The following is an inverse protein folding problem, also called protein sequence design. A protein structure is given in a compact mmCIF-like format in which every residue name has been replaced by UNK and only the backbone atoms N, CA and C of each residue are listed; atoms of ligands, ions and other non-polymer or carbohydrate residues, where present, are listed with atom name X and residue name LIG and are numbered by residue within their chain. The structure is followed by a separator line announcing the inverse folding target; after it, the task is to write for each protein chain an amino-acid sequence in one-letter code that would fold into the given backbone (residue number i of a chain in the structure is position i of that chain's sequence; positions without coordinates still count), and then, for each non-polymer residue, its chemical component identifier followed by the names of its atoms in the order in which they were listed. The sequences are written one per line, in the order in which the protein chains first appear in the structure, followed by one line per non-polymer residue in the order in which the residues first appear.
data_IF_813439913129
#
_entry.id   IF_813439913129
#
_cell.length_a   1.000
_cell.length_b   1.000
_cell.length_c   1.000
_cell.angle_alpha   90.00
_cell.angle_beta   90.00
_cell.angle_gamma   90.00
#
_symmetry.space_group_name_H-M   'P 1'
#
loop_
_entity.id
_entity.type
_entity.pdbx_description
1 polymer ?
#
# COMPACT_ATOMS: atom_id res chain seq x y z
N UNK A 1 -31.00 0.15 21.29
CA UNK A 1 -29.80 0.15 21.36
C UNK A 1 -29.52 -1.25 20.32
N UNK A 2 -30.30 -2.19 19.62
CA UNK A 2 -29.84 -3.44 18.93
C UNK A 2 -29.69 -2.50 17.28
N UNK A 3 -30.68 -1.78 16.79
CA UNK A 3 -30.24 -0.51 15.42
C UNK A 3 -29.01 -0.31 15.38
N UNK A 4 -28.15 -0.12 16.60
CA UNK A 4 -27.78 0.68 16.63
C UNK A 4 -26.27 -0.08 16.11
N UNK A 5 -26.42 -1.20 17.33
CA UNK A 5 -25.42 -2.15 16.76
C UNK A 5 -25.33 -3.02 15.56
N UNK A 6 -26.37 -3.08 14.66
CA UNK A 6 -26.58 -3.73 13.49
C UNK A 6 -26.04 -2.48 12.29
N UNK A 7 -26.12 -1.41 12.74
CA UNK A 7 -25.54 -0.49 11.40
C UNK A 7 -24.18 -0.39 11.76
N UNK A 8 -23.60 -0.28 12.96
CA UNK A 8 -22.05 -0.16 13.31
C UNK A 8 -21.59 -1.79 12.57
N UNK A 9 -22.12 -2.77 12.99
CA UNK A 9 -21.53 -4.11 11.95
C UNK A 9 -21.86 -4.01 10.61
N UNK A 10 -23.04 -3.67 10.23
CA UNK A 10 -22.81 -2.75 8.45
C UNK A 10 -21.99 -2.37 8.00
N UNK A 11 -21.75 -1.04 8.62
CA UNK A 11 -20.34 -0.53 7.89
C UNK A 11 -19.01 -1.15 8.60
N UNK A 12 -18.91 -1.73 9.86
CA UNK A 12 -17.59 -2.46 9.29
C UNK A 12 -17.85 -3.47 8.64
N UNK A 13 -18.59 -4.26 8.26
CA UNK A 13 -18.64 -5.36 6.96
C UNK A 13 -18.34 -4.53 5.84
N UNK A 14 -19.09 -3.09 5.29
CA UNK A 14 -18.65 -2.86 4.59
C UNK A 14 -17.14 -2.33 4.08
N UNK A 15 -16.62 -1.89 5.23
CA UNK A 15 -15.55 -1.96 5.87
C UNK A 15 -14.40 -2.08 5.17
N UNK A 16 -14.58 -3.49 5.74
CA UNK A 16 -13.61 -4.64 5.48
C UNK A 16 -13.38 -5.39 4.59
N UNK A 17 -15.17 -5.50 3.35
CA UNK A 17 -14.97 -5.82 2.16
C UNK A 17 -14.68 -4.91 1.14
N UNK A 18 -14.84 -3.38 1.60
CA UNK A 18 -13.66 -2.62 0.84
C UNK A 18 -12.72 -2.63 1.01
N UNK A 19 -11.96 -2.72 1.79
CA UNK A 19 -10.39 -3.13 2.48
C UNK A 19 -10.12 -4.59 1.81
N UNK A 20 -10.45 -5.49 1.85
CA UNK A 20 -10.64 -6.51 1.00
C UNK A 20 -10.36 -6.55 -0.57
N UNK A 21 -11.29 -6.13 -0.74
CA UNK A 21 -11.34 -6.09 -2.38
C UNK A 21 -10.21 -4.71 -2.90
N UNK A 22 -10.01 -3.58 -2.35
CA UNK A 22 -9.11 -2.88 -2.66
C UNK A 22 -7.57 -2.96 -2.54
N UNK A 23 -7.13 -3.78 -1.14
CA UNK A 23 -6.09 -3.67 -0.97
C UNK A 23 -5.49 -5.34 -1.58
N UNK A 24 -6.48 -6.43 -0.74
CA UNK A 24 -5.57 -7.75 -0.83
C UNK A 24 -5.60 -8.25 -2.18
N UNK A 25 -7.00 -8.42 -2.70
CA UNK A 25 -7.29 -8.83 -4.25
C UNK A 25 -6.08 -8.51 -5.67
N UNK A 26 -5.66 -6.67 -5.60
CA UNK A 26 -5.00 -6.44 -6.65
C UNK A 26 -3.25 -6.61 -6.48
N UNK A 27 -3.27 -6.42 -4.96
CA UNK A 27 -1.55 -6.77 -4.01
C UNK A 27 -1.47 -8.51 -4.73
N UNK A 28 -2.25 -9.22 -4.30
CA UNK A 28 -2.24 -10.65 -4.63
C UNK A 28 -1.96 -11.17 -5.61
N UNK A 29 -2.92 -10.35 -6.54
CA UNK A 29 -2.77 -10.32 -8.32
C UNK A 29 -1.33 -9.90 -8.61
N UNK A 30 -1.25 -8.56 -8.31
CA UNK A 30 0.44 -8.33 -8.91
C UNK A 30 1.49 -9.23 -8.43
N UNK A 31 1.55 -10.11 -7.13
CA UNK A 31 2.36 -10.87 -6.63
C UNK A 31 2.16 -12.09 -7.84
N UNK A 32 1.52 -12.80 -7.52
CA UNK A 32 1.09 -13.46 -8.62
C UNK A 32 1.96 -13.19 -10.28
N UNK A 33 1.24 -12.33 -10.42
CA UNK A 33 2.02 -12.10 -11.73
C UNK A 33 3.90 -11.70 -11.44
N UNK A 34 4.45 -11.52 -10.44
CA UNK A 34 6.07 -11.41 -10.30
C UNK A 34 6.18 -12.86 -10.21
N UNK A 35 5.52 -14.09 -9.69
CA UNK A 35 5.53 -15.28 -9.53
C UNK A 35 5.58 -16.02 -10.85
N UNK A 36 5.39 -16.01 -11.98
CA UNK A 36 4.90 -16.06 -13.28
C UNK A 36 5.90 -15.36 -14.17
N UNK A 37 6.59 -14.88 -13.88
CA UNK A 37 7.73 -13.56 -14.45
C UNK A 37 7.20 -12.81 -15.19
N UNK A 38 5.65 -12.31 -15.05
CA UNK A 38 5.11 -11.25 -15.66
C UNK A 38 5.76 -9.89 -14.91
N UNK A 39 6.56 -9.36 -15.12
CA UNK A 39 7.48 -8.27 -14.32
C UNK A 39 6.30 -6.83 -14.79
N UNK A 40 6.28 -6.44 -16.17
CA UNK A 40 5.87 -5.63 -16.41
C UNK A 40 4.21 -5.32 -16.49
N UNK A 41 3.31 -6.08 -16.05
CA UNK A 41 2.42 -6.31 -15.80
C UNK A 41 2.25 -5.94 -14.29
N UNK A 42 2.79 -6.56 -13.44
CA UNK A 42 3.33 -7.15 -11.79
C UNK A 42 3.26 -5.02 -11.22
N UNK A 43 4.32 -4.29 -12.27
CA UNK A 43 5.24 -2.92 -11.82
C UNK A 43 3.89 -1.72 -12.60
N UNK A 44 2.66 -2.27 -12.88
CA UNK A 44 1.92 -1.43 -13.51
C UNK A 44 1.00 -1.57 -12.72
N UNK A 45 0.30 -2.70 -12.10
CA UNK A 45 -0.33 -3.03 -11.03
C UNK A 45 -0.26 -2.39 -9.58
N UNK A 46 0.81 -2.63 -9.41
CA UNK A 46 2.25 -2.05 -8.55
C UNK A 46 1.79 -0.48 -8.01
N UNK A 47 1.99 0.32 -9.37
CA UNK A 47 1.77 1.39 -9.69
C UNK A 47 0.36 1.91 -9.25
N UNK A 48 -0.73 1.51 -9.87
CA UNK A 48 -2.03 1.27 -9.99
C UNK A 48 -2.71 1.15 -8.33
N UNK A 49 -1.86 0.55 -7.72
CA UNK A 49 -2.30 0.20 -6.37
C UNK A 49 -1.95 1.82 -5.39
N UNK A 50 -0.94 2.53 -5.81
CA UNK A 50 -0.05 3.52 -5.41
C UNK A 50 -1.02 4.43 -5.79
N UNK A 51 -1.15 4.84 -7.09
CA UNK A 51 -2.41 5.88 -7.12
C UNK A 51 -3.56 5.81 -6.88
N UNK A 52 -4.48 4.72 -6.99
CA UNK A 52 -5.69 4.30 -6.71
C UNK A 52 -6.68 4.90 -5.39
N UNK A 53 -5.43 4.66 -4.37
CA UNK A 53 -6.34 4.48 -3.25
C UNK A 53 -5.46 5.29 -1.46
N UNK A 54 -5.92 7.00 -1.55
CA UNK A 54 -5.18 7.25 -0.29
C UNK A 54 -5.70 6.97 0.77
N UNK A 55 -6.53 5.70 0.97
CA UNK A 55 -7.17 5.27 2.18
C UNK A 55 -6.56 3.74 2.18
N UNK A 56 -5.46 3.68 1.59
CA UNK A 56 -4.76 2.45 1.58
C UNK A 56 -4.10 2.41 3.27
N UNK A 57 -3.71 2.01 3.81
CA UNK A 57 -2.89 2.15 5.31
C UNK A 57 -1.27 2.08 4.52
N UNK A 58 -0.61 3.40 5.13
CA UNK A 58 0.31 3.48 5.12
C UNK A 58 1.44 2.57 5.46
N UNK A 59 1.33 0.94 5.40
CA UNK A 59 2.27 0.27 5.56
C UNK A 59 1.98 -0.62 4.44
N UNK A 60 0.70 -0.47 3.79
CA UNK A 60 0.32 -1.47 2.49
C UNK A 60 0.95 0.09 0.99
N UNK A 61 0.93 1.13 1.12
CA UNK A 61 1.22 1.85 0.73
C UNK A 61 3.15 1.38 0.76
N UNK A 62 3.34 0.99 1.60
CA UNK A 62 5.35 1.41 1.97
C UNK A 62 5.27 -0.20 1.34
N UNK A 63 4.62 -1.36 1.36
CA UNK A 63 5.11 -2.93 1.15
C UNK A 63 4.54 -2.83 -0.35
N UNK A 64 4.11 -2.18 -1.24
CA UNK A 64 3.66 -1.71 -2.97
C UNK A 64 4.62 -1.29 -3.05
N UNK A 65 4.97 0.06 -2.80
CA UNK A 65 6.57 0.92 -2.90
C UNK A 65 7.76 -0.15 -3.19
N UNK A 66 8.01 -1.09 -2.15
CA UNK A 66 8.79 -1.92 -1.65
C UNK A 66 9.07 -3.04 -2.92
N UNK A 67 8.18 -3.73 -3.26
CA UNK A 67 7.98 -4.22 -4.23
C UNK A 67 8.00 -3.68 -5.41
N UNK A 68 7.57 -2.58 -5.74
CA UNK A 68 7.84 -1.67 -6.99
C UNK A 68 9.33 -1.75 -7.05
N UNK A 69 10.48 -0.96 -6.49
CA UNK A 69 11.42 -0.86 -6.10
C UNK A 69 12.41 -2.07 -6.65
N UNK A 70 12.18 -3.10 -6.27
CA UNK A 70 12.57 -4.59 -6.04
C UNK A 70 12.68 -4.95 -7.29
N UNK A 71 11.20 -4.87 -7.89
CA UNK A 71 11.17 -5.10 -9.48
C UNK A 71 12.16 -3.87 -10.56
N UNK A 72 11.82 -3.08 -9.70
CA UNK A 72 12.86 -1.82 -10.63
C UNK A 72 14.18 -2.28 -10.84
N UNK A 73 14.82 -2.48 -9.64
CA UNK A 73 15.98 -3.14 -9.53
C UNK A 73 16.82 -4.68 -10.60
N UNK A 74 15.42 -5.07 -10.45
CA UNK A 74 15.74 -6.81 -11.54
C UNK A 74 15.59 -6.04 -12.72
N UNK A 75 14.76 -4.89 -13.67
CA UNK A 75 15.31 -4.26 -14.81
C UNK A 75 16.10 -3.41 -15.03
N UNK A 76 17.36 -3.35 -13.80
CA UNK A 76 18.06 -2.52 -14.15
C UNK A 76 18.12 -0.65 -13.70
N UNK A 77 16.59 -0.65 -13.59
CA UNK A 77 16.30 0.63 -13.57
C UNK A 77 16.46 1.02 -11.58
N UNK A 78 17.69 1.13 -11.76
CA UNK A 78 17.91 1.67 -10.01
C UNK A 78 17.88 3.00 -9.39
N UNK A 79 18.06 3.83 -10.77
CA UNK A 79 17.44 5.43 -10.04
C UNK A 79 16.14 5.31 -9.41
N UNK A 80 15.03 4.93 -10.85
CA UNK A 80 13.71 4.93 -10.10
C UNK A 80 13.14 4.11 -8.82
N UNK A 81 14.01 2.80 -8.92
CA UNK A 81 14.01 2.27 -7.10
C UNK A 81 14.52 3.17 -6.23
N UNK A 82 15.41 3.74 -6.45
CA UNK A 82 15.80 4.60 -5.28
C UNK A 82 15.24 5.46 -5.25
N UNK A 83 14.47 6.46 -5.80
CA UNK A 83 13.49 7.67 -5.84
C UNK A 83 12.24 7.02 -5.10
N UNK A 84 11.63 5.50 -5.28
CA UNK A 84 10.37 5.07 -4.48
C UNK A 84 10.81 5.00 -3.07
N UNK A 85 12.67 4.62 -2.84
CA UNK A 85 12.47 4.14 -1.85
C UNK A 85 12.93 5.34 -0.65
N UNK A 86 13.34 6.43 -0.94
CA UNK A 86 13.68 7.53 -1.02
C UNK A 86 12.14 8.63 -0.44
N UNK A 87 11.64 8.44 -1.37
CA UNK A 87 9.82 9.15 -0.83
C UNK A 87 9.42 8.08 -0.01
N UNK A 88 9.54 6.55 0.27
CA UNK A 88 8.94 5.85 1.58
C UNK A 88 9.70 5.93 2.51
N UNK A 89 11.07 6.32 3.19
CA UNK A 89 11.64 6.89 4.14
C UNK A 89 11.58 7.67 4.37
N UNK A 90 11.01 9.19 3.75
CA UNK A 90 10.73 10.48 3.82
C UNK A 90 9.45 10.27 4.53
N UNK A 91 8.33 9.62 4.12
CA UNK A 91 6.95 9.38 4.74
C UNK A 91 7.23 8.55 5.88
N UNK A 92 7.47 7.55 5.86
CA UNK A 92 7.99 6.83 7.50
C UNK A 92 8.71 7.74 8.58
N UNK A 93 9.77 8.42 7.96
CA UNK A 93 9.99 9.20 9.15
C UNK A 93 9.27 10.73 9.51
N UNK A 94 9.09 11.40 8.93
CA UNK A 94 7.89 12.29 8.96
C UNK A 94 6.87 12.31 9.73
N UNK A 95 6.39 10.86 10.06
CA UNK A 95 5.22 10.35 10.30
C UNK A 95 5.82 9.77 11.80
N UNK A 96 7.30 9.64 12.22
CA UNK A 96 7.98 8.90 13.18
C UNK A 96 7.70 10.16 14.20
N UNK A 97 8.79 11.46 13.88
CA UNK A 97 8.72 12.92 14.00
C UNK A 97 7.47 13.94 14.26
N UNK A 98 6.43 13.40 13.97
CA UNK A 98 5.33 13.88 13.72
C UNK A 98 4.70 13.51 15.32
N UNK A 99 4.79 11.79 15.42
CA UNK A 99 4.49 11.19 16.90
C UNK A 99 5.21 11.18 17.77
N UNK A 100 6.61 11.96 17.71
CA UNK A 100 7.28 12.43 19.12
C UNK A 100 7.17 13.55 19.38
N UNK A 101 6.84 14.50 18.55
CA UNK A 101 6.31 15.41 18.93
C UNK A 101 5.25 15.95 19.38
N UNK A 102 3.62 15.33 19.29
CA UNK A 102 2.60 14.58 19.86
C UNK A 102 3.03 14.13 21.46
N UNK A 103 3.46 13.17 21.28
CA UNK A 103 3.72 12.57 22.85
C UNK A 103 4.34 13.77 23.87
N UNK A 104 5.13 14.58 23.24
CA UNK A 104 5.58 15.60 24.50
C UNK A 104 4.91 17.18 25.05
N UNK A 105 3.72 17.13 23.77
CA UNK A 105 2.72 18.30 24.66
C UNK A 105 1.61 17.67 24.90
#
# INVERSE_FOLDING_TARGET
MWLLIFLVVLVVGILLVREFFGFWLPFAVATNLVSKGKKEPAIRLFRKIMEGSPLLSATVQGEARYRLSWLMMEKGNYEDAVTLLREMLKRRQSKATESNVRQRL
#
